data_IF_037605355193
#
_entry.id   IF_037605355193
#
_cell.length_a   1.000
_cell.length_b   1.000
_cell.length_c   1.000
_cell.angle_alpha   90.00
_cell.angle_beta   90.00
_cell.angle_gamma   90.00
#
_symmetry.space_group_name_H-M   'P 1'
#
loop_
_entity.id
_entity.type
_entity.pdbx_description
1 polymer ?
#
# COMPACT_ATOMS: atom_id res chain seq x y z
N UNK A 1 -10.38 -2.01 -14.68
CA UNK A 1 -11.01 -1.95 -13.22
C UNK A 1 -9.69 -1.53 -12.21
N UNK A 2 -8.45 -1.87 -12.37
CA UNK A 2 -7.04 -1.96 -11.90
C UNK A 2 -6.50 -0.47 -12.21
N UNK A 3 -6.57 -0.04 -12.78
CA UNK A 3 -6.47 1.81 -12.30
C UNK A 3 -7.18 2.55 -11.92
N UNK A 4 -8.66 2.15 -11.66
CA UNK A 4 -9.31 2.66 -10.45
C UNK A 4 -9.54 2.71 -8.98
N UNK A 5 -8.92 1.10 -8.77
CA UNK A 5 -8.43 0.67 -7.73
C UNK A 5 -7.44 1.00 -7.22
N UNK A 6 -6.27 1.78 -8.36
CA UNK A 6 -5.35 2.27 -7.84
C UNK A 6 -5.54 4.13 -7.94
N UNK A 7 -6.62 4.71 -8.45
CA UNK A 7 -7.07 6.05 -8.52
C UNK A 7 -7.87 6.32 -6.64
N UNK A 8 -8.52 4.70 -6.49
CA UNK A 8 -9.28 4.52 -5.01
C UNK A 8 -8.51 5.35 -3.83
N UNK A 9 -7.53 4.42 -4.07
CA UNK A 9 -5.99 4.12 -3.09
C UNK A 9 -5.16 5.40 -2.95
N UNK A 10 -5.05 6.15 -4.12
CA UNK A 10 -4.80 7.80 -3.86
C UNK A 10 -5.57 8.27 -2.86
N UNK A 11 -6.68 8.21 -3.53
CA UNK A 11 -8.02 9.29 -2.59
C UNK A 11 -8.12 8.73 -1.41
N UNK A 12 -7.69 7.57 -0.75
CA UNK A 12 -8.09 7.23 0.61
C UNK A 12 -9.65 6.63 0.63
N UNK A 13 -9.91 6.33 -0.48
CA UNK A 13 -11.30 6.07 -0.81
C UNK A 13 -12.07 4.20 -0.49
N UNK A 14 -11.81 3.96 0.46
CA UNK A 14 -12.18 2.50 1.11
C UNK A 14 -13.31 2.16 0.91
N UNK A 15 -14.55 2.31 0.98
CA UNK A 15 -15.57 2.19 -0.02
C UNK A 15 -15.28 1.68 -1.54
N UNK A 16 -14.72 2.87 -2.28
CA UNK A 16 -14.48 2.41 -3.22
C UNK A 16 -13.47 1.26 -3.95
N UNK A 17 -12.26 1.38 -3.08
CA UNK A 17 -11.58 -0.11 -3.13
C UNK A 17 -12.15 -1.00 -3.19
N UNK A 18 -12.68 -1.26 -2.33
CA UNK A 18 -13.78 -2.74 -1.88
C UNK A 18 -14.45 -2.82 -2.70
N UNK A 19 -15.30 -1.94 -3.27
CA UNK A 19 -16.38 -2.24 -4.66
C UNK A 19 -15.21 -2.31 -6.04
N UNK A 20 -13.83 -1.73 -5.91
CA UNK A 20 -13.08 -2.71 -7.19
C UNK A 20 -12.64 -3.67 -7.12
N UNK A 21 -12.39 -4.25 -5.67
CA UNK A 21 -11.82 -5.45 -5.56
C UNK A 21 -13.01 -6.45 -5.45
N UNK A 22 -14.42 -6.31 -4.61
CA UNK A 22 -15.56 -7.49 -5.42
C UNK A 22 -15.59 -7.32 -6.55
N UNK A 23 -15.41 -6.65 -7.51
CA UNK A 23 -15.63 -6.42 -8.83
C UNK A 23 -14.61 -7.06 -9.65
N UNK A 24 -13.61 -7.65 -9.49
CA UNK A 24 -12.54 -8.42 -9.75
C UNK A 24 -10.69 -7.73 -9.92
N UNK A 25 -11.06 -6.61 -9.74
CA UNK A 25 -9.60 -5.68 -9.79
C UNK A 25 -8.54 -6.42 -9.03
N UNK A 26 -7.57 -6.71 -9.59
CA UNK A 26 -6.23 -7.45 -9.00
C UNK A 26 -5.59 -6.93 -8.65
N UNK A 27 -5.41 -7.33 -7.27
CA UNK A 27 -5.00 -6.74 -6.11
C UNK A 27 -3.02 -6.20 -6.25
N UNK A 28 -2.69 -7.05 -7.40
CA UNK A 28 -1.28 -7.21 -7.58
C UNK A 28 -1.00 -6.37 -8.82
N UNK A 29 -2.38 -5.93 -9.65
CA UNK A 29 -1.64 -4.85 -10.76
C UNK A 29 -0.87 -4.07 -10.68
N UNK A 30 0.05 -4.35 -11.70
CA UNK A 30 1.00 -3.32 -11.97
C UNK A 30 0.69 -1.95 -13.15
N UNK A 31 1.25 -1.00 -12.84
CA UNK A 31 0.64 0.31 -13.75
C UNK A 31 2.18 0.56 -14.53
N UNK A 32 2.24 -0.20 -15.76
CA UNK A 32 2.93 0.59 -16.64
C UNK A 32 2.97 2.21 -17.01
N UNK A 33 3.50 2.92 -15.97
CA UNK A 33 4.11 4.21 -15.71
C UNK A 33 5.36 4.27 -16.94
N UNK A 34 4.76 4.71 -18.30
CA UNK A 34 5.67 3.99 -19.23
C UNK A 34 5.97 5.20 -19.70
N UNK A 35 7.40 6.23 -19.36
CA UNK A 35 8.39 6.97 -19.20
C UNK A 35 9.24 6.33 -19.13
N UNK A 36 9.41 6.03 -20.58
CA UNK A 36 11.06 5.68 -21.01
C UNK A 36 12.59 6.25 -20.52
N UNK A 37 12.07 7.54 -20.24
CA UNK A 37 12.66 8.47 -19.85
C UNK A 37 13.27 8.62 -18.42
N UNK A 38 12.31 8.35 -17.65
CA UNK A 38 12.69 7.88 -16.57
C UNK A 38 12.16 6.82 -15.67
N UNK A 39 13.29 5.70 -15.65
CA UNK A 39 12.82 3.98 -15.14
C UNK A 39 12.24 3.90 -13.87
N UNK A 40 11.18 3.26 -14.02
CA UNK A 40 10.24 3.42 -12.35
C UNK A 40 11.37 2.85 -11.37
N UNK A 41 11.17 4.51 -10.52
CA UNK A 41 12.43 3.92 -9.51
C UNK A 41 11.34 3.24 -8.39
N UNK A 42 12.08 2.14 -7.33
CA UNK A 42 11.66 1.20 -6.48
C UNK A 42 11.10 2.31 -5.38
N UNK A 43 10.62 3.60 -5.63
CA UNK A 43 10.44 4.84 -5.14
C UNK A 43 9.01 5.22 -5.98
N UNK A 44 9.04 5.31 -6.97
CA UNK A 44 7.05 4.93 -7.31
C UNK A 44 6.30 4.23 -6.89
N UNK A 45 4.60 4.25 -6.89
CA UNK A 45 3.95 3.35 -6.60
C UNK A 45 3.46 2.69 -8.16
N UNK A 46 3.64 1.75 -8.38
CA UNK A 46 3.23 0.33 -9.62
C UNK A 46 2.55 0.07 -9.34
N UNK A 47 2.18 -0.63 -7.51
CA UNK A 47 1.24 -1.46 -7.41
C UNK A 47 0.40 -0.90 -6.41
N UNK A 48 -0.82 -1.43 -6.28
CA UNK A 48 -1.81 -0.98 -5.00
C UNK A 48 -1.33 -1.30 -3.56
N UNK A 49 -0.21 -1.80 -2.84
CA UNK A 49 0.36 -1.71 -1.65
C UNK A 49 1.06 -0.22 -1.88
N UNK A 50 2.06 -1.01 -2.64
CA UNK A 50 3.47 0.36 -2.71
C UNK A 50 2.40 1.90 -3.04
N UNK A 51 1.18 2.12 -3.83
CA UNK A 51 0.75 2.79 -3.86
C UNK A 51 -0.04 3.68 -1.89
N UNK A 52 -0.51 2.65 -1.53
CA UNK A 52 -0.49 2.88 -0.05
C UNK A 52 0.62 3.23 0.87
N UNK A 53 1.76 2.84 0.81
CA UNK A 53 3.25 2.82 1.30
C UNK A 53 3.58 4.26 0.87
N UNK A 54 3.37 4.85 -0.61
CA UNK A 54 3.33 5.97 -0.88
C UNK A 54 2.55 7.08 -0.42
N UNK A 55 1.50 6.77 -0.40
CA UNK A 55 0.32 7.68 0.05
C UNK A 55 0.79 8.57 1.85
N UNK A 56 1.23 7.04 2.54
CA UNK A 56 1.10 7.54 3.83
C UNK A 56 2.32 8.28 4.24
N UNK A 57 3.15 8.32 3.62
CA UNK A 57 4.38 9.88 3.85
C UNK A 57 3.65 10.63 3.70
N UNK A 58 2.38 11.25 3.29
CA UNK A 58 1.49 12.90 3.22
C UNK A 58 1.65 13.10 4.59
N UNK A 59 2.65 14.68 4.95
CA UNK A 59 2.60 14.66 6.28
C UNK A 59 1.16 15.49 6.47
N UNK A 60 0.18 15.86 6.02
CA UNK A 60 -1.13 16.20 6.04
C UNK A 60 -2.00 15.64 6.66
N UNK A 61 -1.99 14.28 6.04
CA UNK A 61 -2.63 12.99 6.88
C UNK A 61 -3.21 12.78 8.62
N UNK A 62 -4.14 12.75 8.81
CA UNK A 62 -5.15 12.83 9.50
C UNK A 62 -4.72 10.95 10.35
N UNK A 63 -5.18 11.26 11.49
CA UNK A 63 -5.16 10.14 12.46
C UNK A 63 -6.01 8.47 11.70
N UNK A 64 -7.30 9.90 10.85
CA UNK A 64 -8.54 8.94 10.40
C UNK A 64 -7.95 8.70 9.14
N UNK A 65 -7.42 9.20 8.69
CA UNK A 65 -6.78 8.83 7.05
C UNK A 65 -5.84 7.65 7.11
N UNK A 66 -5.04 7.85 8.42
CA UNK A 66 -4.41 6.70 8.74
C UNK A 66 -4.68 5.06 8.74
N UNK A 67 -5.72 5.48 9.43
CA UNK A 67 -6.63 4.37 9.65
C UNK A 67 -7.25 4.02 8.71
N UNK A 68 -7.74 4.73 7.75
CA UNK A 68 -8.43 4.16 6.66
C UNK A 68 -7.37 3.17 5.76
N UNK A 69 -6.28 4.14 5.86
CA UNK A 69 -5.05 3.64 4.51
C UNK A 69 -4.99 2.05 5.33
N UNK A 70 -4.84 2.12 6.59
CA UNK A 70 -4.67 0.57 7.26
C UNK A 70 -5.25 -0.91 7.16
N UNK A 71 -7.05 0.03 6.91
CA UNK A 71 -8.11 -1.03 6.65
C UNK A 71 -8.09 -1.59 5.28
N UNK A 72 -7.39 -0.17 3.97
CA UNK A 72 -7.26 -0.52 2.50
C UNK A 72 -5.78 -1.41 2.75
N UNK A 73 -5.20 -1.63 3.57
CA UNK A 73 -4.12 -2.38 3.10
C UNK A 73 -4.21 -3.81 3.99
N UNK A 74 -4.77 -3.44 4.24
CA UNK A 74 -5.67 -5.28 5.31
C UNK A 74 -6.72 -5.75 3.97
N UNK A 75 -7.47 -4.99 3.77
CA UNK A 75 -8.09 -5.37 2.30
C UNK A 75 -7.32 -5.91 1.12
N UNK A 76 -6.67 -5.14 0.67
CA UNK A 76 -5.70 -5.91 -0.16
C UNK A 76 -5.27 -7.01 -0.20
N UNK A 77 -4.66 -7.13 0.85
CA UNK A 77 -3.71 -8.37 1.32
C UNK A 77 -5.08 -9.99 1.41
N UNK A 78 -6.26 -9.33 2.04
CA UNK A 78 -7.05 -10.36 2.42
C UNK A 78 -7.36 -10.46 0.87
N UNK A 79 -7.29 -10.22 -0.14
CA UNK A 79 -7.40 -10.35 -1.60
C UNK A 79 -6.37 -11.02 -2.23
N UNK A 80 -5.27 -11.08 -1.67
CA UNK A 80 -4.32 -12.14 -1.85
C UNK A 80 -3.08 -10.68 -2.24
N UNK A 81 -2.72 -9.73 -2.22
CA UNK A 81 -1.57 -8.75 -2.69
C UNK A 81 -0.51 -9.21 -2.06
N UNK A 82 0.82 -9.33 -2.63
CA UNK A 82 1.94 -9.45 -2.37
C UNK A 82 2.41 -8.37 -1.81
N UNK A 83 2.86 -8.19 -0.37
CA UNK A 83 3.69 -7.44 0.70
C UNK A 83 4.78 -6.82 0.27
N UNK A 84 5.61 -8.37 -0.68
CA UNK A 84 7.08 -8.15 -1.06
C UNK A 84 7.57 -6.92 -1.02
N UNK A 85 6.85 -6.79 -2.49
CA UNK A 85 7.15 -5.34 -3.12
C UNK A 85 6.89 -4.10 -2.03
N UNK A 86 6.27 -3.76 -1.58
CA UNK A 86 5.50 -2.82 -0.33
C UNK A 86 6.79 -2.65 0.34
N UNK A 87 6.87 -3.89 1.35
CA UNK A 87 7.55 -3.70 2.30
C UNK A 87 9.10 -3.56 1.79
N UNK A 88 9.77 -4.09 0.73
CA UNK A 88 10.65 -3.12 -0.16
C UNK A 88 10.90 -1.81 -0.35
N UNK A 89 9.88 -1.07 -0.54
CA UNK A 89 9.72 0.30 -0.90
C UNK A 89 9.65 0.82 0.88
N UNK A 90 9.07 0.45 1.85
CA UNK A 90 8.71 0.52 3.23
C UNK A 90 9.90 0.80 3.95
N UNK A 91 10.56 -0.08 3.70
CA UNK A 91 12.57 -0.31 4.43
C UNK A 91 13.00 0.83 3.58
N UNK A 92 13.06 1.08 2.34
CA UNK A 92 13.54 2.14 1.72
C UNK A 92 13.41 3.78 1.96
N UNK A 93 12.12 4.07 2.50
CA UNK A 93 11.23 5.13 2.80
C UNK A 93 11.76 5.13 4.54
N UNK A 94 11.64 4.37 4.86
CA UNK A 94 11.27 4.72 6.70
C UNK A 94 12.55 3.94 7.46
N UNK A 95 12.88 2.80 6.81
CA UNK A 95 14.34 2.43 7.24
C UNK A 95 13.63 1.18 7.34
N UNK A 96 14.72 0.02 7.97
CA UNK A 96 14.47 -1.28 8.27
C UNK A 96 13.04 -0.92 9.39
N UNK A 97 11.79 -2.42 9.44
CA UNK A 97 10.90 -2.42 10.31
C UNK A 97 11.58 -2.32 11.58
N UNK A 98 11.25 -2.37 12.59
CA UNK A 98 12.03 -2.11 14.46
C UNK A 98 10.19 -2.63 15.01
N UNK A 99 10.25 -3.64 15.46
CA UNK A 99 9.14 -4.13 16.66
C UNK A 99 8.92 -3.41 18.10
N UNK A 100 10.06 -2.50 18.18
CA UNK A 100 10.38 -1.61 19.49
C UNK A 100 10.15 -0.66 19.22
N UNK A 101 9.85 0.52 17.76
CA UNK A 101 9.43 1.63 18.38
C UNK A 101 7.55 1.71 18.43
N UNK A 102 6.80 3.02 18.83
CA UNK A 102 6.10 3.35 19.41
C UNK A 102 4.81 2.64 18.67
N UNK A 103 4.09 2.01 18.83
CA UNK A 103 2.63 1.76 18.02
C UNK A 103 2.23 3.40 17.75
N UNK A 104 1.71 3.83 16.72
CA UNK A 104 1.04 4.36 16.33
C UNK A 104 0.34 4.19 14.85
N UNK A 105 -0.77 5.34 13.81
CA UNK A 105 -1.45 4.85 13.22
C UNK A 105 -0.83 4.51 11.88
N UNK A 106 0.35 5.20 11.81
CA UNK A 106 1.70 4.99 10.20
C UNK A 106 2.51 3.68 10.79
N UNK A 107 2.27 3.54 11.88
CA UNK A 107 3.20 2.03 12.46
C UNK A 107 2.66 0.72 12.27
N UNK A 108 0.98 0.58 12.29
CA UNK A 108 -0.18 -0.12 12.25
C UNK A 108 0.11 -0.96 10.80
N UNK A 109 0.46 0.48 9.66
CA UNK A 109 0.27 -0.01 8.51
C UNK A 109 1.78 -0.71 8.29
N UNK A 110 2.61 -0.76 8.77
CA UNK A 110 4.00 -1.58 8.42
C UNK A 110 4.00 -2.42 9.16
N UNK A 111 3.34 -2.98 10.27
CA UNK A 111 3.01 -3.97 11.06
C UNK A 111 2.49 -4.82 10.49
N UNK A 112 1.19 -4.90 9.67
CA UNK A 112 -0.03 -5.43 9.00
C UNK A 112 0.99 -5.68 7.71
N UNK A 113 1.74 -5.12 6.83
CA UNK A 113 2.73 -5.68 5.62
C UNK A 113 3.60 -6.51 6.10
N UNK A 114 4.07 -6.17 7.26
CA UNK A 114 5.68 -7.09 7.74
C UNK A 114 5.06 -8.46 8.27
N UNK A 115 3.62 -8.55 9.31
CA UNK A 115 2.93 -10.06 9.34
C UNK A 115 2.41 -10.86 8.20
N UNK A 116 1.86 -10.08 7.40
CA UNK A 116 1.46 -10.99 6.02
C UNK A 116 2.69 -11.32 5.13
N UNK A 117 3.86 -10.75 5.19
CA UNK A 117 5.20 -10.99 4.48
C UNK A 117 5.67 -11.97 5.35
N UNK A 118 5.54 -11.90 6.51
CA UNK A 118 5.99 -13.29 7.20
C UNK A 118 5.31 -14.78 7.28
N UNK A 119 3.92 -14.44 7.05
CA UNK A 119 3.39 -15.65 6.79
C UNK A 119 2.89 -16.54 6.07
N UNK A 120 3.80 -15.72 4.92
CA UNK A 120 3.63 -16.23 3.04
C UNK A 120 5.06 -17.42 3.00
N UNK A 121 5.53 -17.68 4.21
CA UNK A 121 6.73 -18.41 4.73
C UNK A 121 6.64 -19.63 5.29
#
# INVERSE_FOLDING_TARGET
MDQQLMQAINNNNLSLVKACLENGADPDYRSEDDDEEYPTSDLQPDTPLKMVVFRISDSFLTEEDLTSFCAITELLLDYGADPGPALKMAEKRYGKYDPNLPDNPFMDIYHVIVKAYSQRG
#
